data_IF_279133496419
#
_entry.id   IF_279133496419
#
_cell.length_a   1.000
_cell.length_b   1.000
_cell.length_c   1.000
_cell.angle_alpha   90.00
_cell.angle_beta   90.00
_cell.angle_gamma   90.00
#
_symmetry.space_group_name_H-M   'P 1'
#
loop_
_entity.id
_entity.type
_entity.pdbx_description
1 polymer ?
#
# COMPACT_ATOMS: atom_id res chain seq x y z
N UNK A 1 -11.48 15.74 -7.38
CA UNK A 1 -11.14 14.22 -7.84
C UNK A 1 -9.53 14.23 -8.27
N UNK A 2 -8.68 13.17 -8.03
CA UNK A 2 -6.99 13.30 -8.32
C UNK A 2 -7.23 12.17 -9.34
N UNK A 3 -5.97 12.24 -10.14
CA UNK A 3 -5.76 11.33 -11.02
C UNK A 3 -5.82 9.95 -10.82
N UNK A 4 -5.79 9.14 -9.49
CA UNK A 4 -5.91 7.70 -9.58
C UNK A 4 -7.33 7.55 -8.99
N UNK A 5 -8.16 8.65 -8.46
CA UNK A 5 -9.69 8.35 -7.82
C UNK A 5 -10.19 8.79 -9.81
N UNK A 6 -9.75 9.03 -10.39
CA UNK A 6 -9.92 9.51 -11.67
C UNK A 6 -10.13 7.86 -13.09
N UNK A 7 -9.23 7.23 -12.18
CA UNK A 7 -8.38 5.93 -13.09
C UNK A 7 -9.73 4.72 -12.82
N UNK A 8 -9.68 4.93 -10.92
CA UNK A 8 -10.30 4.02 -10.46
C UNK A 8 -12.25 3.95 -10.68
N UNK A 9 -12.74 4.97 -11.54
CA UNK A 9 -13.75 5.33 -11.80
C UNK A 9 -13.94 4.71 -13.06
N UNK A 10 -12.78 5.34 -14.17
CA UNK A 10 -12.79 4.94 -15.63
C UNK A 10 -12.63 3.28 -15.77
N UNK A 11 -11.74 2.40 -14.96
CA UNK A 11 -11.31 0.91 -15.18
C UNK A 11 -11.78 0.01 -13.95
N UNK A 12 -12.10 0.77 -13.03
CA UNK A 12 -12.44 -0.13 -11.67
C UNK A 12 -13.49 -0.82 -11.62
N UNK A 13 -13.75 -2.30 -11.06
CA UNK A 13 -15.07 -2.99 -10.98
C UNK A 13 -15.35 -2.54 -9.33
N UNK A 14 -16.44 -2.57 -9.05
CA UNK A 14 -17.36 -3.14 -7.99
C UNK A 14 -17.71 -4.54 -7.71
N UNK A 15 -17.16 -5.73 -7.30
CA UNK A 15 -17.86 -7.03 -6.65
C UNK A 15 -18.74 -7.20 -5.99
N UNK A 16 -19.47 -8.31 -5.58
CA UNK A 16 -20.31 -8.63 -5.21
C UNK A 16 -19.55 -8.54 -3.55
N UNK A 17 -20.39 -8.31 -2.62
CA UNK A 17 -19.31 -7.80 -1.27
C UNK A 17 -18.82 -6.75 -0.97
N UNK A 18 -18.92 -5.81 -2.11
CA UNK A 18 -18.01 -4.55 -1.86
C UNK A 18 -16.66 -4.26 -2.31
N UNK A 19 -15.93 -5.01 -3.01
CA UNK A 19 -14.97 -5.86 -3.28
C UNK A 19 -14.48 -4.94 -4.52
N UNK A 20 -13.72 -3.83 -3.98
CA UNK A 20 -13.27 -2.81 -5.16
C UNK A 20 -11.68 -3.69 -5.79
N UNK A 21 -12.26 -4.05 -7.60
CA UNK A 21 -10.80 -4.70 -7.81
C UNK A 21 -10.07 -3.40 -9.45
N UNK A 22 -8.93 -3.79 -9.52
CA UNK A 22 -8.04 -2.74 -9.73
C UNK A 22 -7.02 -3.36 -10.69
N UNK A 23 -7.36 -4.57 -10.87
CA UNK A 23 -6.45 -5.61 -11.26
C UNK A 23 -5.81 -5.66 -12.65
N UNK A 24 -6.84 -4.51 -13.46
CA UNK A 24 -6.20 -3.94 -14.89
C UNK A 24 -5.35 -3.22 -14.93
N UNK A 25 -4.80 -2.55 -13.69
CA UNK A 25 -3.58 -1.55 -13.60
C UNK A 25 -2.61 -1.10 -12.12
N UNK A 26 -3.55 -2.06 -11.25
CA UNK A 26 -2.37 -2.08 -10.47
C UNK A 26 -2.25 -3.47 -9.57
N UNK A 27 -2.72 -4.10 -9.84
CA UNK A 27 -2.54 -5.24 -8.98
C UNK A 27 -2.75 -6.64 -9.76
N UNK A 28 -2.71 -6.55 -11.27
CA UNK A 28 -2.23 -7.79 -12.06
C UNK A 28 -2.00 -7.53 -12.94
N UNK A 29 -2.19 -6.25 -13.89
CA UNK A 29 -1.53 -5.76 -15.09
C UNK A 29 -1.07 -4.45 -14.32
N UNK A 30 -0.01 -4.08 -14.27
CA UNK A 30 0.35 -2.89 -13.74
C UNK A 30 0.48 -2.22 -15.11
N UNK A 31 -0.29 -0.81 -14.80
CA UNK A 31 -0.13 0.28 -15.74
C UNK A 31 1.13 1.29 -15.57
N UNK A 32 2.20 1.45 -16.22
CA UNK A 32 3.41 1.69 -15.43
C UNK A 32 2.99 3.41 -15.58
N UNK A 33 2.19 4.24 -16.73
CA UNK A 33 2.15 5.26 -16.47
C UNK A 33 1.14 5.70 -15.37
N UNK A 34 0.38 4.98 -14.53
CA UNK A 34 0.15 5.29 -13.22
C UNK A 34 0.62 4.68 -12.10
N UNK A 35 1.28 4.20 -11.93
CA UNK A 35 2.50 3.60 -11.30
C UNK A 35 3.94 4.81 -11.15
N UNK A 36 3.98 5.24 -12.35
CA UNK A 36 4.77 6.59 -12.00
C UNK A 36 4.15 7.55 -11.97
N UNK A 37 2.75 8.06 -11.83
CA UNK A 37 2.22 8.66 -11.50
C UNK A 37 1.64 9.00 -9.70
N UNK A 38 1.49 7.86 -9.09
CA UNK A 38 1.09 7.33 -7.76
C UNK A 38 2.88 7.95 -7.49
N UNK A 39 4.03 7.13 -8.13
CA UNK A 39 5.47 7.29 -7.15
C UNK A 39 5.71 9.08 -6.86
N UNK A 40 5.95 9.59 -8.42
CA UNK A 40 5.74 10.92 -8.47
C UNK A 40 4.90 12.10 -6.72
N UNK A 41 3.90 11.09 -6.50
CA UNK A 41 2.91 12.85 -5.86
C UNK A 41 3.28 12.04 -4.93
N UNK A 42 3.85 10.51 -4.22
CA UNK A 42 4.65 10.18 -2.71
C UNK A 42 5.42 10.89 -2.93
N UNK A 43 6.50 10.84 -4.00
CA UNK A 43 7.80 11.97 -3.62
C UNK A 43 7.64 13.76 -3.54
N UNK A 44 6.29 13.60 -3.97
CA UNK A 44 5.46 15.50 -3.46
C UNK A 44 4.81 15.34 -1.89
N UNK A 45 4.19 14.51 -1.80
CA UNK A 45 3.68 14.17 -0.48
C UNK A 45 4.66 13.77 0.82
N UNK A 46 6.01 13.43 0.92
CA UNK A 46 7.17 13.55 1.39
C UNK A 46 8.63 14.24 1.35
N UNK A 47 8.11 15.49 0.67
CA UNK A 47 9.14 16.11 0.35
C UNK A 47 9.85 16.60 1.37
N UNK A 48 10.87 16.86 1.51
CA UNK A 48 11.71 17.50 2.90
C UNK A 48 12.15 16.36 3.97
N UNK A 49 11.39 14.93 3.78
CA UNK A 49 12.07 13.98 4.36
C UNK A 49 12.99 13.00 3.80
N UNK A 50 14.11 13.27 5.03
CA UNK A 50 14.77 12.56 4.28
C UNK A 50 15.03 10.51 4.27
N UNK A 51 14.85 10.56 3.08
CA UNK A 51 14.54 8.85 3.12
C UNK A 51 15.70 8.16 2.26
N UNK A 52 16.30 7.00 3.18
CA UNK A 52 17.75 6.45 2.50
C UNK A 52 17.18 4.37 2.25
N UNK A 53 16.12 4.51 2.20
CA UNK A 53 15.65 3.09 1.85
C UNK A 53 13.62 3.14 1.92
N UNK A 54 13.26 2.50 0.33
CA UNK A 54 12.06 1.94 0.12
C UNK A 54 11.56 0.92 1.25
N UNK A 55 10.37 0.25 1.94
CA UNK A 55 10.26 -0.97 2.01
C UNK A 55 8.80 -0.68 1.16
N UNK A 56 8.11 -2.44 1.20
CA UNK A 56 6.92 -2.50 0.77
C UNK A 56 6.58 -3.92 1.00
N UNK A 57 5.65 -4.58 1.07
CA UNK A 57 5.89 -6.29 0.88
C UNK A 57 4.79 -6.74 -0.22
N UNK A 58 5.22 -7.97 -0.70
CA UNK A 58 4.92 -8.45 -1.96
C UNK A 58 3.03 -8.73 -1.71
N UNK A 59 2.73 -8.56 -3.04
CA UNK A 59 3.29 -8.70 -4.72
C UNK A 59 3.16 -7.25 -4.97
N UNK A 60 1.83 -6.86 -4.41
CA UNK A 60 1.21 -4.97 -5.45
C UNK A 60 2.43 -3.94 -5.26
N UNK A 61 2.63 -4.00 -4.12
CA UNK A 61 3.72 -2.58 -4.02
C UNK A 61 4.93 -2.51 -4.17
N UNK A 62 5.20 -3.59 -4.86
CA UNK A 62 6.62 -3.59 -5.29
C UNK A 62 6.96 -2.67 -6.72
N UNK A 63 5.91 -2.36 -7.47
CA UNK A 63 5.78 -1.91 -8.59
C UNK A 63 6.05 -0.30 -8.40
N UNK A 64 5.05 -0.04 -7.67
CA UNK A 64 4.78 1.51 -6.72
C UNK A 64 6.51 1.92 -5.95
N UNK A 65 7.01 1.19 -5.30
CA UNK A 65 8.22 1.26 -4.16
C UNK A 65 9.71 1.34 -5.33
N UNK A 66 9.47 0.27 -6.43
CA UNK A 66 10.48 0.21 -7.31
C UNK A 66 10.66 1.87 -8.43
N UNK A 67 9.55 2.29 -8.82
CA UNK A 67 9.60 3.83 -9.36
C UNK A 67 10.09 4.79 -7.97
N UNK A 68 9.29 4.64 -6.93
CA UNK A 68 9.47 5.44 -5.93
C UNK A 68 11.04 5.58 -5.79
N UNK A 69 11.72 4.08 -5.42
CA UNK A 69 13.16 4.00 -5.18
C UNK A 69 14.37 4.42 -5.97
N UNK A 70 13.79 4.92 -7.82
CA UNK A 70 14.13 5.24 -8.58
C UNK A 70 14.08 6.62 -8.52
N UNK A 71 13.03 6.98 -8.41
CA UNK A 71 12.46 8.92 -7.74
C UNK A 71 13.58 9.42 -6.59
N UNK A 72 13.79 8.89 -5.68
CA UNK A 72 14.67 9.01 -4.23
C UNK A 72 16.15 8.82 -4.47
N UNK A 73 16.91 7.97 -5.68
CA UNK A 73 17.66 6.83 -5.71
C UNK A 73 18.45 6.52 -4.34
N UNK A 74 17.14 5.50 -3.81
CA UNK A 74 17.65 4.99 -2.82
C UNK A 74 16.97 3.05 -3.17
N UNK A 75 17.57 2.14 -2.48
CA UNK A 75 17.52 0.89 -2.62
C UNK A 75 15.79 0.65 -1.43
N UNK A 76 15.40 -0.50 -2.55
CA UNK A 76 13.72 -0.93 -2.68
C UNK A 76 13.90 -2.14 -1.94
N UNK A 77 13.44 -2.73 -0.36
CA UNK A 77 13.23 -4.04 -0.07
C UNK A 77 11.96 -4.42 -0.21
N UNK A 78 11.43 -5.63 0.05
CA UNK A 78 10.44 -5.93 -0.34
C UNK A 78 9.82 -6.74 0.98
N UNK A 79 8.89 -7.10 1.91
CA UNK A 79 9.00 -8.22 3.03
C UNK A 79 8.26 -8.96 2.19
N UNK A 80 8.81 -10.50 2.27
CA UNK A 80 8.16 -11.81 2.12
C UNK A 80 6.75 -12.22 2.86
N UNK A 81 5.78 -12.62 2.63
CA UNK A 81 4.69 -13.93 3.48
C UNK A 81 5.51 -15.24 3.13
N UNK A 82 5.58 -15.55 3.93
CA UNK A 82 5.80 -17.03 3.72
C UNK A 82 5.66 -18.00 5.85
N UNK A 83 5.73 -19.20 5.68
CA UNK A 83 6.68 -19.91 6.51
C UNK A 83 8.27 -19.63 6.68
N UNK A 84 8.41 -19.27 7.98
CA UNK A 84 10.01 -19.53 7.90
C UNK A 84 10.56 -20.77 8.45
N UNK A 85 10.27 -21.44 7.56
CA UNK A 85 11.54 -22.58 7.43
C UNK A 85 12.97 -22.57 7.81
N UNK A 86 13.72 -22.72 9.05
CA UNK A 86 14.71 -22.47 8.85
C UNK A 86 15.08 -20.95 9.34
N UNK A 87 15.51 -20.57 11.15
CA UNK A 87 16.17 -20.24 11.81
C UNK A 87 15.87 -18.35 11.84
N UNK A 88 15.22 -18.25 12.38
CA UNK A 88 14.83 -16.83 12.82
C UNK A 88 15.99 -15.88 12.84
N UNK A 89 17.64 -16.10 12.69
CA UNK A 89 18.84 -15.61 12.97
C UNK A 89 18.93 -14.96 12.10
N UNK A 90 18.47 -14.93 11.09
CA UNK A 90 18.93 -13.87 9.91
C UNK A 90 17.72 -13.35 9.31
N UNK A 91 16.53 -13.01 10.11
CA UNK A 91 15.58 -12.29 9.73
C UNK A 91 14.89 -11.24 10.71
N UNK A 92 14.24 -10.20 10.39
CA UNK A 92 13.36 -9.49 10.76
C UNK A 92 12.05 -10.61 10.24
N UNK A 93 11.01 -10.77 11.57
CA UNK A 93 9.77 -11.30 11.83
C UNK A 93 8.79 -10.64 12.33
N UNK A 94 7.66 -10.29 11.48
CA UNK A 94 6.65 -9.77 11.99
C UNK A 94 5.31 -10.87 11.39
N UNK A 95 4.42 -10.65 12.52
CA UNK A 95 3.04 -11.19 11.77
C UNK A 95 1.77 -10.44 11.33
N UNK A 96 1.31 -10.95 10.52
CA UNK A 96 0.10 -10.00 9.82
C UNK A 96 -1.62 -11.05 9.69
N UNK A 97 -2.29 -10.45 10.21
CA UNK A 97 -3.69 -11.09 9.96
C UNK A 97 -3.97 -11.48 9.04
N UNK A 98 -4.13 -12.04 8.02
CA UNK A 98 -5.06 -12.13 7.11
C UNK A 98 -6.37 -12.55 6.78
N UNK A 99 -7.51 -11.41 7.12
CA UNK A 99 -8.68 -11.47 6.73
C UNK A 99 -9.36 -12.05 5.51
N UNK A 100 -8.64 -11.82 4.48
CA UNK A 100 -9.52 -13.04 3.31
C UNK A 100 -9.13 -14.57 3.53
N UNK A 101 -8.11 -15.00 4.47
CA UNK A 101 -7.92 -16.38 4.45
C UNK A 101 -7.55 -16.94 5.73
N UNK A 102 -8.35 -16.05 7.03
CA UNK A 102 -8.70 -15.87 7.88
C UNK A 102 -7.26 -16.72 8.89
N UNK A 103 -6.29 -16.39 8.59
CA UNK A 103 -5.56 -16.70 9.33
C UNK A 103 -3.95 -15.96 9.57
N UNK A 104 -3.00 -16.25 10.35
CA UNK A 104 -1.64 -15.08 10.82
C UNK A 104 -0.59 -15.73 9.88
N UNK A 105 -0.38 -14.95 9.01
CA UNK A 105 1.11 -15.22 7.83
C UNK A 105 2.05 -14.13 9.15
N UNK A 106 3.05 -14.93 8.49
CA UNK A 106 4.40 -14.57 8.61
C UNK A 106 5.06 -13.47 7.71
N UNK A 107 5.30 -12.34 7.95
CA UNK A 107 6.06 -11.32 7.76
C UNK A 107 7.53 -11.23 7.85
N UNK A 108 8.18 -10.86 6.55
CA UNK A 108 9.92 -10.89 7.12
C UNK A 108 10.98 -10.41 6.08
N UNK A 109 11.44 -9.98 6.75
CA UNK A 109 13.04 -8.95 5.84
C UNK A 109 14.29 -9.99 6.46
N UNK A 110 15.03 -9.77 5.60
CA UNK A 110 16.66 -10.48 5.49
C UNK A 110 17.15 -9.56 6.27
N UNK A 111 17.94 -9.64 7.64
CA UNK A 111 19.01 -8.73 8.35
C UNK A 111 19.53 -7.80 7.62
N UNK A 112 20.59 -8.05 6.22
CA UNK A 112 21.63 -7.46 5.99
C UNK A 112 20.71 -6.41 4.75
N UNK A 113 19.56 -6.70 4.89
CA UNK A 113 18.51 -5.83 3.91
C UNK A 113 18.24 -4.45 4.35
N UNK A 114 18.32 -4.40 6.07
CA UNK A 114 17.80 -3.45 7.22
C UNK A 114 18.25 -2.76 7.82
N UNK A 115 19.38 -1.82 8.69
CA UNK A 115 19.55 -1.46 9.84
C UNK A 115 18.96 -0.51 10.38
N UNK A 116 19.90 -0.47 11.72
CA UNK A 116 19.41 1.01 12.27
C UNK A 116 19.98 2.37 11.78
N UNK A 117 20.22 2.47 10.59
CA UNK A 117 21.05 3.46 10.06
C UNK A 117 19.77 3.97 9.02
N UNK A 118 18.72 3.30 8.21
CA UNK A 118 17.82 3.45 7.86
C UNK A 118 16.32 4.12 7.84
N UNK A 119 16.21 5.07 7.26
CA UNK A 119 15.29 6.05 7.19
C UNK A 119 14.03 5.56 5.85
N UNK A 120 13.30 5.52 6.55
CA UNK A 120 12.13 4.11 5.68
C UNK A 120 11.41 5.02 5.29
N UNK A 121 11.17 4.76 4.31
CA UNK A 121 9.55 5.25 3.40
C UNK A 121 8.72 4.02 3.11
N UNK A 122 7.68 4.02 4.20
CA UNK A 122 6.77 2.29 3.86
C UNK A 122 5.82 2.96 2.70
N UNK A 123 5.08 1.82 1.52
CA UNK A 123 4.65 2.04 0.39
C UNK A 123 3.59 0.86 0.08
N UNK A 124 2.37 0.55 -0.05
CA UNK A 124 1.84 -0.19 -0.65
C UNK A 124 0.57 0.38 -1.36
N UNK A 125 0.31 -0.86 -2.00
CA UNK A 125 -0.95 -0.74 -2.92
C UNK A 125 -2.78 -0.23 -2.34
N UNK A 126 -2.80 -1.39 -1.01
CA UNK A 126 -4.00 -1.09 -0.63
C UNK A 126 -3.80 -0.54 1.06
N UNK A 127 -4.53 0.17 1.45
CA UNK A 127 -4.61 -0.23 3.23
C UNK A 127 -5.86 -0.12 3.93
N UNK A 128 -6.40 -1.53 4.05
CA UNK A 128 -6.97 -1.90 4.94
C UNK A 128 -7.00 -1.84 6.41
N UNK A 129 -7.20 -2.82 7.10
CA UNK A 129 -7.21 -2.42 8.88
C UNK A 129 -5.64 -2.22 9.22
N UNK A 130 -4.96 -2.08 8.08
CA UNK A 130 -3.40 -1.77 8.56
C UNK A 130 -2.61 -2.99 9.07
N UNK A 131 -2.55 -4.09 9.20
CA UNK A 131 -1.94 -5.35 9.45
C UNK A 131 -0.54 -5.64 8.72
N UNK A 132 -0.80 -5.29 7.44
CA UNK A 132 0.53 -5.63 6.21
C UNK A 132 1.40 -3.99 7.05
N UNK A 133 0.88 -2.86 6.72
CA UNK A 133 1.83 -1.95 7.22
C UNK A 133 2.26 -1.98 8.75
N UNK A 134 1.18 -2.21 9.82
CA UNK A 134 2.15 -2.79 11.37
C UNK A 134 2.90 -3.81 11.45
N UNK A 135 2.99 -4.90 10.38
CA UNK A 135 3.98 -5.94 10.42
C UNK A 135 5.56 -4.89 9.76
N UNK A 136 5.71 -4.09 8.38
CA UNK A 136 6.91 -3.55 7.93
C UNK A 136 6.85 -2.54 9.12
N UNK A 137 5.80 -1.64 9.86
CA UNK A 137 6.63 -0.92 11.25
C UNK A 137 7.30 -1.76 12.34
N UNK A 138 7.31 -2.51 12.77
CA UNK A 138 7.68 -3.96 13.55
C UNK A 138 8.92 -4.37 13.40
N UNK A 139 8.71 -4.95 11.71
CA UNK A 139 10.28 -4.94 11.02
C UNK A 139 11.23 -4.16 11.03
N UNK A 140 10.54 -2.36 10.77
CA UNK A 140 11.61 -1.15 10.59
C UNK A 140 12.04 -0.94 12.10
N UNK A 141 11.21 -0.87 13.13
CA UNK A 141 11.70 -1.02 14.57
C UNK A 141 12.85 -1.99 15.05
N UNK A 142 12.54 -3.88 14.81
CA UNK A 142 13.29 -4.36 14.99
C UNK A 142 14.57 -4.29 14.55
N UNK A 143 14.51 -3.94 13.30
CA UNK A 143 16.18 -3.24 12.72
C UNK A 143 16.51 -2.20 13.22
N UNK A 144 16.05 -1.20 14.25
CA UNK A 144 16.49 -0.34 14.86
C UNK A 144 16.25 1.07 13.93
N UNK A 145 15.93 1.06 12.82
CA UNK A 145 15.53 1.85 11.81
C UNK A 145 13.98 2.84 12.11
N UNK A 146 14.10 4.06 11.38
CA UNK A 146 13.14 4.48 11.64
C UNK A 146 12.23 4.78 10.61
N UNK A 147 11.03 4.96 10.82
CA UNK A 147 10.32 4.90 9.50
C UNK A 147 9.42 6.24 9.58
N UNK A 148 10.01 7.21 8.50
CA UNK A 148 9.73 8.30 8.20
C UNK A 148 8.18 8.96 7.47
N UNK A 149 7.41 7.93 6.66
CA UNK A 149 6.28 7.83 6.47
C UNK A 149 5.62 6.71 5.79
N UNK A 150 4.30 6.99 5.84
CA UNK A 150 3.82 5.83 5.04
C UNK A 150 2.79 6.42 3.49
N UNK A 151 3.26 5.19 2.63
CA UNK A 151 2.37 6.26 1.40
C UNK A 151 1.76 5.13 0.81
N UNK A 152 0.19 5.22 0.70
CA UNK A 152 -0.75 4.25 0.64
C UNK A 152 -1.49 4.67 -0.81
N UNK A 153 -1.68 3.81 -2.08
CA UNK A 153 -2.06 4.14 -2.92
C UNK A 153 -3.69 4.63 -2.86
N UNK A 154 -4.34 3.22 -2.43
CA UNK A 154 -5.93 3.22 -2.49
C UNK A 154 -6.16 2.67 -0.77
N UNK A 155 -6.67 3.71 0.14
CA UNK A 155 -7.11 4.04 1.17
C UNK A 155 -8.69 3.18 1.77
N UNK A 156 -9.04 2.26 2.26
CA UNK A 156 -10.24 2.05 2.47
C UNK A 156 -10.75 2.74 3.98
N UNK A 157 -11.45 3.46 3.63
CA UNK A 157 -11.86 4.60 4.48
C UNK A 157 -12.81 4.34 6.03
N UNK A 158 -13.75 3.58 5.08
CA UNK A 158 -14.70 2.68 6.20
C UNK A 158 -14.09 1.86 7.38
N UNK A 159 -12.66 1.33 6.99
CA UNK A 159 -11.88 0.29 7.98
C UNK A 159 -10.60 0.96 8.49
N UNK A 160 -10.58 0.78 10.05
CA UNK A 160 -9.60 0.88 11.13
C UNK A 160 -8.35 1.81 10.51
N UNK A 161 -7.67 0.97 9.62
CA UNK A 161 -6.16 1.18 9.60
C UNK A 161 -5.37 2.46 9.20
N UNK A 162 -6.20 3.30 8.13
CA UNK A 162 -5.64 4.62 8.06
C UNK A 162 -5.31 6.26 9.46
N UNK A 163 -6.91 5.28 10.16
CA UNK A 163 -6.98 5.93 11.48
C UNK A 163 -6.08 5.83 12.97
N UNK A 164 -5.86 4.42 12.72
CA UNK A 164 -4.85 4.03 13.78
C UNK A 164 -3.66 3.98 13.55
N UNK A 165 -2.79 4.15 12.32
CA UNK A 165 -1.75 4.81 11.84
C UNK A 165 -1.75 6.10 12.44
N UNK A 166 -2.66 6.78 11.90
CA UNK A 166 -2.50 8.02 11.76
C UNK A 166 -2.14 8.78 14.01
N UNK A 167 -3.53 8.27 14.49
CA UNK A 167 -3.26 8.15 16.07
C UNK A 167 -2.47 7.41 16.59
N UNK A 168 -1.46 6.33 16.60
CA UNK A 168 -0.13 6.56 16.26
C UNK A 168 0.80 7.47 16.11
N UNK A 169 0.50 8.38 15.16
CA UNK A 169 1.15 9.48 15.39
C UNK A 169 2.22 9.33 13.63
N UNK A 170 2.20 8.30 12.84
CA UNK A 170 2.65 8.15 11.34
C UNK A 170 2.29 9.07 10.53
N UNK A 171 3.01 9.76 9.90
CA UNK A 171 2.53 10.40 8.35
C UNK A 171 2.10 9.54 7.69
N UNK A 172 0.71 9.28 7.49
CA UNK A 172 0.27 8.51 6.39
C UNK A 172 -0.41 9.86 5.38
N UNK A 173 0.04 9.70 4.09
CA UNK A 173 -0.43 9.77 3.36
C UNK A 173 -0.91 8.99 2.15
N UNK A 174 -2.67 8.72 2.09
CA UNK A 174 -3.04 8.31 1.05
C UNK A 174 -3.41 8.66 0.19
N UNK A 175 -3.21 8.48 -1.74
CA UNK A 175 -3.79 8.92 -2.70
C UNK A 175 -4.90 9.37 -3.06
N UNK A 176 -5.80 7.89 -2.82
CA UNK A 176 -6.98 7.57 -2.75
C UNK A 176 -7.64 7.29 -1.41
N UNK A 177 -8.86 7.80 -1.05
CA UNK A 177 -9.64 7.32 0.24
C UNK A 177 -10.87 7.12 0.07
N UNK A 178 -11.24 5.28 -0.05
CA UNK A 178 -12.68 5.31 -0.32
C UNK A 178 -13.48 5.71 0.71
N UNK A 179 -14.54 6.28 0.90
CA UNK A 179 -15.93 6.20 2.20
C UNK A 179 -16.56 4.93 1.80
N UNK A 180 -17.16 4.99 1.02
CA UNK A 180 -18.19 3.74 0.86
C UNK A 180 -18.26 3.85 -1.10
N UNK A 181 -18.39 2.17 -0.72
CA UNK A 181 -18.75 1.80 -2.71
C UNK A 181 -20.13 0.64 -2.07
N UNK A 182 -20.77 0.81 -3.33
CA UNK A 182 -22.20 -0.04 -3.31
C UNK A 182 -22.10 -1.04 -4.66
N UNK A 183 -22.30 -2.20 -5.14
CA UNK A 183 -21.89 -3.14 -5.26
C UNK A 183 -23.50 -3.01 -6.65
N UNK A 184 -24.75 -2.52 -6.09
CA UNK A 184 -25.67 -2.97 -6.76
C UNK A 184 -26.15 -1.72 -7.66
N UNK A 185 -25.65 -0.43 -7.09
CA UNK A 185 -25.61 1.05 -7.66
C UNK A 185 -24.58 1.19 -8.92
N UNK A 186 -23.39 0.23 -8.33
CA UNK A 186 -21.89 0.59 -9.22
C UNK A 186 -21.52 2.20 -8.60
N UNK A 187 -21.46 2.67 -7.43
CA UNK A 187 -20.94 3.73 -7.24
C UNK A 187 -19.95 3.33 -6.14
N UNK A 188 -19.00 4.89 -6.19
CA UNK A 188 -18.10 4.75 -5.34
C UNK A 188 -18.15 6.36 -4.39
N UNK A 189 -17.49 6.34 -3.23
CA UNK A 189 -17.52 7.41 -3.08
C UNK A 189 -16.30 7.76 -2.08
N UNK A 190 -15.50 8.84 -2.74
CA UNK A 190 -13.87 8.97 -2.26
C UNK A 190 -14.12 10.35 -1.27
N UNK A 191 -13.29 10.37 -0.26
CA UNK A 191 -13.03 11.06 1.10
C UNK A 191 -13.15 12.79 0.65
N UNK A 192 -14.41 13.39 0.94
CA UNK A 192 -15.11 14.85 -0.09
C UNK A 192 -15.49 15.22 -1.02
N UNK A 193 -15.93 14.05 -1.22
CA UNK A 193 -16.51 14.00 -2.81
C UNK A 193 -17.95 13.59 -2.60
N UNK A 194 -18.76 14.22 -3.52
CA UNK A 194 -20.10 12.81 -4.08
C UNK A 194 -19.79 12.05 -4.44
N UNK A 195 -21.00 10.78 -3.99
CA UNK A 195 -20.54 9.58 -5.17
C UNK A 195 -20.49 9.92 -6.15
N UNK A 196 -20.17 8.71 -7.09
CA UNK A 196 -19.62 8.39 -8.70
C UNK A 196 -19.86 7.53 -9.00
N UNK A 197 -20.72 7.68 -10.08
CA UNK A 197 -20.64 6.03 -10.87
C UNK A 197 -19.61 5.47 -11.36
N UNK A 198 -18.99 4.07 -11.39
CA UNK A 198 -18.11 3.61 -12.62
C UNK A 198 -18.73 3.52 -14.16
N UNK A 199 -17.42 4.08 -14.65
CA UNK A 199 -17.59 4.03 -15.85
C UNK A 199 -17.34 2.16 -16.71
N UNK A 200 -18.47 1.75 -16.37
CA UNK A 200 -18.34 0.27 -16.79
C UNK A 200 -17.54 0.38 -18.38
N UNK A 201 -16.90 0.20 -18.72
CA UNK A 201 -16.22 -0.43 -19.71
C UNK A 201 -16.56 -1.49 -20.21
N UNK A 202 -17.98 -1.98 -20.98
CA UNK A 202 -18.13 -3.21 -21.34
C UNK A 202 -17.37 -4.34 -21.81
N UNK A 203 -17.34 -5.17 -20.99
CA UNK A 203 -16.64 -6.11 -21.02
C UNK A 203 -16.52 -6.71 -22.92
N UNK A 204 -15.11 -5.82 -23.34
CA UNK A 204 -14.50 -6.52 -24.35
C UNK A 204 -14.42 -7.99 -24.95
N UNK A 205 -15.09 -8.34 -25.51
CA UNK A 205 -15.27 -10.28 -26.19
C UNK A 205 -13.75 -10.67 -26.25
#
# INVERSE_FOLDING_TARGET
MNFLEQKIIEDGVIKEGNILKVDNFLNHQIDVDIIRQIAFEFKRRFRGKTVNKILTIEASGIAIAALLGDLYDVPVVFAKKGQTANSTDDKYVAQAYSFTHKKMNNVFVSRPYLTANDKVLIVDDFLADGQASKALIDIVHQAGGEVVGIGIAIEKGQQQGGRLLREAGYQLESIAILESMDYDTQTIVFRGQPAQPLHHKAERP
#
